data_IF_041433843183
#
_entry.id   IF_041433843183
#
_cell.length_a   1.000
_cell.length_b   1.000
_cell.length_c   1.000
_cell.angle_alpha   90.00
_cell.angle_beta   90.00
_cell.angle_gamma   90.00
#
_symmetry.space_group_name_H-M   'P 1'
#
loop_
_entity.id
_entity.type
_entity.pdbx_description
1 polymer ?
#
# COMPACT_ATOMS: atom_id res chain seq x y z
N UNK A 1 23.28 -12.66 -1.98
CA UNK A 1 23.38 -11.83 -2.33
C UNK A 1 22.60 -10.72 -2.20
N UNK A 2 22.76 -9.25 -2.48
CA UNK A 2 21.93 -7.94 -2.23
C UNK A 2 21.63 -8.06 -3.22
N UNK A 3 19.91 -7.78 -3.61
CA UNK A 3 19.66 -7.29 -5.03
C UNK A 3 18.57 -6.16 -4.99
N UNK A 4 18.31 -6.11 -3.54
CA UNK A 4 17.38 -4.23 -3.79
C UNK A 4 18.07 -4.00 -2.27
N UNK A 5 17.73 -2.56 -1.44
CA UNK A 5 17.92 -2.47 -0.20
C UNK A 5 16.85 -0.96 0.02
N UNK A 6 16.45 -0.69 0.94
CA UNK A 6 15.54 0.86 1.23
C UNK A 6 16.23 0.89 2.55
N UNK A 7 16.24 2.24 2.98
CA UNK A 7 15.59 2.61 4.36
C UNK A 7 14.94 3.90 4.49
N UNK A 8 14.19 4.29 6.12
CA UNK A 8 13.43 5.52 6.58
C UNK A 8 13.15 5.66 7.57
N UNK A 9 13.24 6.84 7.92
CA UNK A 9 13.03 7.63 9.36
C UNK A 9 12.41 7.70 9.90
N UNK A 10 12.35 6.80 11.27
CA UNK A 10 11.04 6.60 12.29
C UNK A 10 10.58 8.35 12.68
N UNK A 11 9.41 8.76 12.59
CA UNK A 11 9.52 9.88 13.71
C UNK A 11 9.27 9.25 14.68
N UNK A 12 9.84 10.11 15.97
CA UNK A 12 10.08 9.40 17.38
C UNK A 12 9.70 11.19 17.94
N UNK A 13 8.63 10.97 19.10
CA UNK A 13 8.14 12.55 19.95
C UNK A 13 10.13 12.55 20.91
N UNK A 14 10.10 13.61 20.46
CA UNK A 14 11.35 14.26 21.48
C UNK A 14 10.98 14.32 23.11
N UNK A 15 11.58 13.72 23.82
CA UNK A 15 11.48 13.88 25.03
C UNK A 15 12.97 14.41 25.83
N UNK A 16 13.13 15.57 26.74
CA UNK A 16 14.52 16.16 27.12
C UNK A 16 15.16 15.35 28.16
N UNK A 17 16.47 14.94 27.53
CA UNK A 17 16.87 13.94 28.48
C UNK A 17 17.22 12.45 28.43
N UNK A 18 16.50 12.85 27.54
CA UNK A 18 16.76 11.30 26.36
C UNK A 18 17.31 11.11 24.58
N UNK A 19 18.07 10.08 25.33
CA UNK A 19 18.85 9.51 23.83
C UNK A 19 17.77 8.95 23.13
N UNK A 20 18.31 8.77 21.54
CA UNK A 20 16.86 8.72 20.58
C UNK A 20 16.48 6.88 21.01
N UNK A 21 17.47 6.49 21.49
CA UNK A 21 17.23 4.99 21.63
C UNK A 21 16.36 4.76 22.80
N UNK A 22 16.06 5.39 23.87
CA UNK A 22 15.07 5.43 24.93
C UNK A 22 13.99 6.48 24.83
N UNK A 23 13.76 7.15 23.23
CA UNK A 23 12.58 7.53 23.55
C UNK A 23 11.39 6.63 23.49
N UNK A 24 10.35 7.14 23.64
CA UNK A 24 9.23 6.35 23.49
C UNK A 24 8.26 6.15 22.44
N UNK A 25 8.03 4.71 21.97
CA UNK A 25 7.35 4.49 21.19
C UNK A 25 5.87 4.10 20.79
N UNK A 26 5.09 5.03 21.87
CA UNK A 26 4.05 5.49 22.16
C UNK A 26 3.14 6.56 21.80
N UNK A 27 2.39 6.99 20.58
CA UNK A 27 1.42 7.45 20.40
C UNK A 27 1.17 8.70 21.40
N UNK A 28 1.18 10.30 20.76
CA UNK A 28 0.51 11.11 22.09
C UNK A 28 -0.10 11.73 20.81
N UNK A 29 -1.12 12.25 22.02
CA UNK A 29 -2.42 13.21 21.59
C UNK A 29 -1.85 14.63 22.40
N UNK A 30 -1.91 15.69 20.96
CA UNK A 30 -1.81 17.15 21.92
C UNK A 30 -2.73 18.07 21.66
N UNK A 31 -3.15 19.32 22.12
CA UNK A 31 -4.28 20.09 22.12
C UNK A 31 -3.68 21.32 21.69
N UNK A 32 -3.59 22.00 20.74
CA UNK A 32 -3.18 23.59 20.88
C UNK A 32 -3.83 24.50 21.71
N UNK A 33 -3.75 25.24 21.77
CA UNK A 33 -4.38 26.59 22.23
C UNK A 33 -5.31 27.38 21.40
N UNK A 34 -5.38 26.89 20.19
CA UNK A 34 -6.30 27.37 19.12
C UNK A 34 -7.20 26.48 19.38
N UNK A 35 -7.31 25.51 19.51
CA UNK A 35 -8.03 24.19 19.23
C UNK A 35 -7.32 22.75 18.30
N UNK A 36 -6.13 23.09 17.41
CA UNK A 36 -5.87 21.39 17.00
C UNK A 36 -5.44 20.39 17.38
N UNK A 37 -5.89 19.73 17.16
CA UNK A 37 -5.63 18.35 17.41
C UNK A 37 -4.57 17.14 17.00
N UNK A 38 -3.64 17.09 17.01
CA UNK A 38 -2.24 16.51 16.76
C UNK A 38 -2.02 15.52 17.19
N UNK A 39 -2.09 14.11 16.21
CA UNK A 39 -1.65 12.64 16.95
C UNK A 39 -0.25 12.65 16.52
N UNK A 40 0.67 11.83 17.22
CA UNK A 40 2.37 11.09 16.76
C UNK A 40 2.65 10.67 17.57
N UNK A 41 3.16 9.88 16.80
CA UNK A 41 4.03 8.39 17.41
C UNK A 41 3.64 7.16 17.21
N UNK A 42 3.21 6.46 17.68
CA UNK A 42 2.88 5.06 17.98
C UNK A 42 3.21 3.96 16.72
N UNK A 43 2.83 2.75 16.93
CA UNK A 43 3.01 1.50 15.61
C UNK A 43 2.02 1.66 14.80
N UNK A 44 2.30 1.31 13.64
CA UNK A 44 1.44 0.92 12.51
C UNK A 44 0.19 0.05 12.95
N UNK A 45 1.30 -1.57 13.14
CA UNK A 45 -0.29 -1.51 13.57
C UNK A 45 -1.23 -1.35 14.92
N UNK A 46 -0.75 -0.55 15.67
CA UNK A 46 -1.71 0.84 16.47
C UNK A 46 -2.91 1.31 15.86
N UNK A 47 -3.38 1.83 14.40
CA UNK A 47 -3.27 2.66 13.61
C UNK A 47 -4.84 2.97 13.74
N UNK A 48 -5.65 1.93 14.29
CA UNK A 48 -7.13 1.73 14.35
C UNK A 48 -7.57 2.23 15.89
N UNK A 49 -6.53 1.89 16.88
CA UNK A 49 -6.62 2.46 18.19
C UNK A 49 -6.40 3.78 18.39
N UNK A 50 -5.20 4.13 17.55
CA UNK A 50 -4.76 5.66 17.39
C UNK A 50 -5.65 6.42 16.97
N UNK A 51 -6.43 6.08 15.91
CA UNK A 51 -7.54 6.86 15.22
C UNK A 51 -8.58 6.98 16.29
N UNK A 52 -8.98 5.57 16.75
CA UNK A 52 -10.23 6.16 18.03
C UNK A 52 -10.25 7.45 19.08
N UNK A 53 -8.78 7.11 19.59
CA UNK A 53 -8.30 8.10 20.62
C UNK A 53 -8.59 9.87 20.32
N UNK A 54 -7.70 9.72 18.71
CA UNK A 54 -8.05 10.94 18.12
C UNK A 54 -9.17 11.32 18.04
N UNK A 55 -10.25 10.83 17.39
CA UNK A 55 -11.17 10.98 17.06
C UNK A 55 -12.21 11.71 18.30
N UNK A 56 -12.07 10.52 18.85
CA UNK A 56 -12.38 10.67 20.90
C UNK A 56 -12.33 12.18 21.41
N UNK A 57 -11.35 12.49 20.93
CA UNK A 57 -10.69 14.08 21.81
C UNK A 57 -11.17 14.64 20.84
N UNK A 58 -11.48 15.37 19.95
CA UNK A 58 -12.14 15.58 19.08
C UNK A 58 -13.84 15.80 18.61
N UNK A 59 -14.02 14.73 19.39
CA UNK A 59 -15.62 14.13 19.67
C UNK A 59 -15.84 15.21 20.51
N UNK A 60 -15.15 14.70 21.86
CA UNK A 60 -15.25 15.29 23.25
C UNK A 60 -15.43 16.86 23.04
N UNK A 61 -14.23 17.34 22.19
CA UNK A 61 -14.27 19.33 22.49
C UNK A 61 -15.94 19.90 21.82
N UNK A 62 -15.88 18.59 20.50
CA UNK A 62 -17.87 19.23 19.30
C UNK A 62 -18.51 19.36 20.40
N UNK A 63 -18.73 18.09 21.81
CA UNK A 63 -19.83 18.10 22.62
C UNK A 63 -19.89 19.17 23.71
N UNK A 64 -18.16 19.46 24.13
CA UNK A 64 -18.52 21.00 25.38
C UNK A 64 -18.21 21.81 24.23
N UNK A 65 -18.47 22.14 23.38
CA UNK A 65 -17.99 23.95 22.30
C UNK A 65 -19.44 23.81 21.87
N UNK A 66 -20.01 22.68 21.33
CA UNK A 66 -21.29 22.83 20.42
C UNK A 66 -22.49 22.30 20.84
N UNK A 67 -22.39 21.38 21.76
CA UNK A 67 -23.20 20.74 22.31
C UNK A 67 -23.38 19.92 21.02
N UNK A 68 -22.66 19.12 20.09
CA UNK A 68 -22.84 17.90 19.28
C UNK A 68 -23.20 16.26 20.01
N UNK A 69 -23.86 15.93 20.02
CA UNK A 69 -24.27 14.37 20.43
C UNK A 69 -23.68 13.49 19.42
N UNK A 70 -22.54 12.70 19.78
CA UNK A 70 -21.85 11.85 18.35
C UNK A 70 -21.97 10.16 18.96
N UNK A 71 -22.13 9.49 18.24
CA UNK A 71 -22.08 8.08 19.00
C UNK A 71 -20.79 8.11 19.12
N UNK A 72 -20.21 6.44 19.74
CA UNK A 72 -19.15 5.66 20.51
C UNK A 72 -18.31 5.38 19.09
N UNK A 73 -17.49 5.17 19.02
CA UNK A 73 -16.93 4.66 17.74
C UNK A 73 -16.74 2.94 17.96
N UNK A 74 -17.37 2.16 16.70
CA UNK A 74 -17.83 1.04 16.35
C UNK A 74 -16.79 0.30 15.27
N UNK A 75 -15.54 1.52 14.60
CA UNK A 75 -14.40 0.81 13.88
C UNK A 75 -14.10 -0.08 14.02
N UNK A 76 -13.80 -1.09 15.46
CA UNK A 76 -13.34 -2.16 15.31
C UNK A 76 -14.64 -3.37 14.97
N UNK A 77 -15.75 -2.76 14.40
CA UNK A 77 -16.36 -3.84 13.94
C UNK A 77 -16.23 -4.02 12.55
N UNK A 78 -15.91 -2.84 12.17
CA UNK A 78 -16.24 -2.72 10.20
C UNK A 78 -14.64 -3.58 9.98
N UNK A 79 -15.38 -4.74 9.09
CA UNK A 79 -14.34 -5.04 8.37
C UNK A 79 -13.35 -4.18 7.46
N UNK A 80 -12.38 -4.83 7.04
CA UNK A 80 -11.61 -4.63 5.82
C UNK A 80 -11.89 -4.65 4.78
N UNK A 81 -11.64 -3.95 3.43
CA UNK A 81 -11.83 -4.68 2.24
C UNK A 81 -10.95 -5.57 2.10
N UNK A 82 -11.68 -6.94 1.23
CA UNK A 82 -11.15 -8.06 1.09
C UNK A 82 -10.72 -9.15 2.19
N UNK A 83 -11.61 -8.56 3.52
CA UNK A 83 -11.18 -9.44 4.50
C UNK A 83 -12.78 -10.15 5.00
N UNK A 84 -12.96 -11.52 4.09
CA UNK A 84 -14.53 -11.57 4.49
C UNK A 84 -13.68 -13.15 4.61
N UNK A 85 -13.01 -13.24 5.24
CA UNK A 85 -12.44 -14.38 6.01
C UNK A 85 -12.94 -14.49 7.40
N UNK A 86 -13.17 -15.64 7.46
CA UNK A 86 -14.14 -15.68 9.23
C UNK A 86 -12.36 -16.46 10.17
N UNK A 87 -11.66 -17.16 9.41
CA UNK A 87 -10.94 -17.94 10.31
C UNK A 87 -9.42 -18.18 8.43
N UNK A 88 -8.18 -18.36 9.57
CA UNK A 88 -7.23 -18.36 8.75
C UNK A 88 -7.14 -19.69 7.87
N UNK A 89 -8.34 -20.76 8.39
CA UNK A 89 -7.97 -21.69 7.30
C UNK A 89 -8.91 -21.35 5.96
N UNK A 90 -10.01 -20.51 6.12
CA UNK A 90 -10.51 -19.87 5.33
C UNK A 90 -9.27 -19.46 4.10
N UNK A 91 -8.63 -18.76 4.37
CA UNK A 91 -7.43 -17.91 3.37
C UNK A 91 -6.96 -19.04 3.35
N UNK A 92 -6.31 -20.04 3.66
CA UNK A 92 -5.47 -21.51 3.27
C UNK A 92 -6.44 -22.22 1.60
N UNK A 93 -7.52 -22.69 1.67
CA UNK A 93 -8.56 -22.50 1.07
C UNK A 93 -8.60 -21.90 -0.32
N UNK A 94 -8.95 -20.45 0.41
CA UNK A 94 -8.92 -19.67 -1.25
C UNK A 94 -7.25 -19.81 -2.12
N UNK A 95 -6.25 -20.04 -1.68
CA UNK A 95 -5.14 -19.50 -2.53
C UNK A 95 -5.10 -21.07 -2.53
N UNK A 96 -5.84 -22.29 -1.93
CA UNK A 96 -5.82 -23.43 -2.37
C UNK A 96 -6.46 -23.60 -4.25
N UNK A 97 -7.48 -23.40 -3.93
CA UNK A 97 -8.86 -22.71 -4.76
C UNK A 97 -8.10 -22.26 -6.00
N UNK A 98 -7.52 -21.16 -5.81
CA UNK A 98 -7.03 -20.09 -6.84
C UNK A 98 -6.47 -20.68 -7.69
N UNK A 99 -5.29 -21.49 -6.87
CA UNK A 99 -3.93 -22.16 -7.55
C UNK A 99 -4.67 -22.67 -8.76
N UNK A 100 -5.58 -23.47 -8.24
CA UNK A 100 -6.01 -24.72 -9.62
C UNK A 100 -6.76 -23.94 -10.47
N UNK A 101 -7.38 -22.78 -10.34
CA UNK A 101 -8.48 -21.97 -11.22
C UNK A 101 -7.03 -21.34 -12.23
N UNK A 102 -6.11 -20.53 -11.63
CA UNK A 102 -5.09 -20.13 -12.42
C UNK A 102 -4.00 -21.30 -13.05
N UNK A 103 -4.03 -22.26 -12.98
CA UNK A 103 -2.87 -23.48 -12.87
C UNK A 103 -3.24 -23.56 -14.54
N UNK A 104 -4.25 -23.19 -15.21
CA UNK A 104 -4.58 -23.13 -17.12
C UNK A 104 -3.70 -22.30 -17.47
N UNK A 105 -3.09 -21.01 -17.22
CA UNK A 105 -2.40 -19.94 -17.26
C UNK A 105 -1.28 -20.09 -17.15
N UNK A 106 -0.63 -21.20 -16.57
CA UNK A 106 0.62 -21.31 -16.15
C UNK A 106 0.89 -20.59 -14.81
N UNK A 107 0.45 -20.06 -14.08
CA UNK A 107 1.13 -19.62 -12.33
C UNK A 107 0.60 -20.76 -11.80
N UNK A 108 2.01 -20.51 -10.92
CA UNK A 108 2.11 -21.07 -9.27
C UNK A 108 1.47 -20.92 -8.43
N UNK A 109 1.77 -21.61 -7.38
CA UNK A 109 1.05 -21.31 -5.76
C UNK A 109 1.57 -20.11 -5.20
N UNK A 110 3.00 -19.41 -5.93
CA UNK A 110 3.15 -18.63 -5.26
C UNK A 110 2.28 -17.00 -5.83
N UNK A 111 2.42 -17.24 -6.77
CA UNK A 111 1.08 -15.92 -7.51
C UNK A 111 -0.15 -16.19 -7.21
N UNK A 112 -1.01 -17.34 -6.65
CA UNK A 112 -2.23 -17.52 -5.75
C UNK A 112 -1.60 -16.57 -4.55
N UNK A 113 -1.18 -17.19 -4.14
CA UNK A 113 -0.79 -17.10 -2.91
C UNK A 113 -0.14 -15.21 -2.59
N UNK A 114 0.80 -14.80 -3.32
CA UNK A 114 0.66 -13.20 -3.51
C UNK A 114 -0.89 -12.34 -3.34
N UNK A 115 -1.31 -12.85 -4.97
CA UNK A 115 -2.52 -12.43 -5.03
C UNK A 115 -4.00 -11.91 -3.58
N UNK A 116 -3.89 -13.40 -2.76
CA UNK A 116 -4.95 -13.19 -2.24
C UNK A 116 -3.83 -12.28 -0.63
N UNK A 117 -2.79 -12.53 -0.40
CA UNK A 117 -2.21 -11.90 0.81
C UNK A 117 -2.27 -10.48 0.62
N UNK A 118 -2.26 -10.10 -0.82
CA UNK A 118 -2.07 -8.77 -1.05
C UNK A 118 -3.41 -8.48 -0.92
N UNK A 119 -4.16 -8.36 -1.53
CA UNK A 119 -5.40 -8.29 -2.31
C UNK A 119 -6.67 -8.91 -1.14
N UNK A 120 -6.21 -9.86 -0.73
CA UNK A 120 -8.07 -10.98 0.01
C UNK A 120 -8.81 -11.36 -1.49
N UNK A 121 -10.07 -10.98 -0.62
CA UNK A 121 -11.16 -11.38 -1.58
C UNK A 121 -11.31 -10.55 -2.51
N UNK A 122 -10.55 -9.19 -2.85
CA UNK A 122 -10.68 -8.03 -3.99
C UNK A 122 -9.74 -8.36 -5.25
N UNK A 123 -9.08 -9.69 -4.88
CA UNK A 123 -8.42 -10.29 -6.20
C UNK A 123 -9.58 -11.04 -7.04
N UNK A 124 -10.83 -11.12 -6.88
CA UNK A 124 -12.08 -11.51 -7.36
C UNK A 124 -12.00 -10.37 -8.33
N UNK A 125 -11.70 -9.26 -8.18
CA UNK A 125 -12.10 -8.08 -9.07
C UNK A 125 -10.87 -7.93 -10.40
N UNK A 126 -9.76 -8.39 -9.43
CA UNK A 126 -8.56 -8.08 -10.26
C UNK A 126 -8.48 -9.19 -11.48
N UNK A 127 -8.67 -10.42 -10.98
CA UNK A 127 -9.25 -11.23 -12.37
C UNK A 127 -10.53 -11.74 -12.99
N UNK A 128 -11.58 -10.80 -12.61
CA UNK A 128 -12.37 -9.85 -13.88
C UNK A 128 -11.68 -9.18 -14.88
N UNK A 129 -10.95 -8.37 -14.44
CA UNK A 129 -10.50 -7.25 -15.01
C UNK A 129 -9.16 -8.47 -15.79
N UNK A 130 -8.31 -9.32 -15.06
CA UNK A 130 -7.58 -10.01 -16.50
C UNK A 130 -8.06 -10.51 -17.52
N UNK A 131 -9.51 -10.99 -17.27
CA UNK A 131 -10.02 -11.74 -17.94
C UNK A 131 -10.79 -11.08 -19.59
N UNK A 132 -10.43 -9.59 -19.61
CA UNK A 132 -11.08 -8.75 -20.25
C UNK A 132 -9.61 -8.28 -20.71
N UNK A 133 -8.30 -8.56 -20.31
CA UNK A 133 -7.67 -8.26 -21.10
C UNK A 133 -6.71 -9.29 -22.28
N UNK A 134 -6.74 -8.58 -23.26
CA UNK A 134 -6.12 -9.77 -24.15
C UNK A 134 -4.66 -9.45 -24.63
N UNK A 135 -3.83 -10.72 -25.01
CA UNK A 135 -2.48 -10.71 -25.13
C UNK A 135 -1.74 -12.60 -24.59
N UNK A 136 -0.93 -12.79 -25.28
CA UNK A 136 -0.88 -13.73 -25.13
C UNK A 136 0.80 -14.32 -23.94
N UNK A 137 0.58 -13.32 -23.20
CA UNK A 137 1.30 -13.34 -21.83
C UNK A 137 0.61 -13.59 -20.79
N UNK A 138 0.10 -14.40 -19.95
CA UNK A 138 -0.33 -14.12 -19.02
C UNK A 138 -0.35 -14.00 -17.74
N UNK A 139 1.12 -13.55 -17.12
CA UNK A 139 2.07 -13.09 -16.18
C UNK A 139 1.68 -11.18 -16.46
N UNK A 140 1.97 -10.80 -18.04
CA UNK A 140 1.50 -9.38 -18.49
C UNK A 140 0.11 -8.90 -18.26
N UNK A 141 -0.37 -9.99 -19.14
CA UNK A 141 -2.20 -9.29 -18.36
C UNK A 141 -2.45 -9.39 -17.21
N UNK A 142 -2.40 -10.06 -16.02
CA UNK A 142 -2.32 -9.55 -14.87
C UNK A 142 -1.26 -8.36 -13.78
N UNK A 143 -0.58 -8.05 -14.86
CA UNK A 143 0.48 -6.81 -13.61
C UNK A 143 -0.48 -6.03 -14.28
N UNK A 144 -0.81 -5.85 -15.75
CA UNK A 144 -2.08 -4.76 -16.02
C UNK A 144 -2.96 -5.00 -15.34
N UNK A 145 -3.96 -6.10 -14.86
CA UNK A 145 -5.10 -6.33 -14.20
C UNK A 145 -4.98 -5.08 -12.95
N UNK A 146 -3.90 -5.73 -12.33
CA UNK A 146 -3.41 -4.99 -10.97
C UNK A 146 -3.42 -3.64 -10.99
N UNK A 147 -2.61 -3.24 -12.43
CA UNK A 147 -2.76 -1.60 -11.85
C UNK A 147 -3.82 -0.88 -12.76
N UNK A 148 -4.87 -1.73 -13.23
CA UNK A 148 -6.04 -1.40 -13.29
C UNK A 148 -6.81 -0.75 -12.29
N UNK A 149 -6.86 -2.40 -11.33
CA UNK A 149 -7.28 -2.32 -10.12
C UNK A 149 -6.89 -1.13 -8.88
N UNK A 150 -5.29 -0.98 -9.17
CA UNK A 150 -4.97 0.03 -8.03
C UNK A 150 -5.54 1.46 -8.39
N UNK A 151 -5.94 1.79 -9.97
CA UNK A 151 -5.94 3.11 -10.56
C UNK A 151 -7.57 3.10 -10.21
N UNK A 152 -8.24 1.98 -10.30
CA UNK A 152 -9.81 2.25 -10.12
C UNK A 152 -10.06 2.74 -8.29
N UNK A 153 -9.50 1.68 -7.37
CA UNK A 153 -9.83 1.03 -6.57
C UNK A 153 -8.75 1.50 -5.17
N UNK A 154 -7.66 2.37 -5.37
CA UNK A 154 -6.80 2.26 -4.24
C UNK A 154 -6.33 3.47 -4.82
N UNK A 155 -6.77 4.93 -5.37
CA UNK A 155 -6.17 6.27 -5.98
C UNK A 155 -4.44 6.26 -6.22
N UNK A 156 -4.18 5.32 -7.02
CA UNK A 156 -2.67 4.94 -7.62
C UNK A 156 -2.78 6.31 -8.96
N UNK A 157 -2.32 7.32 -8.82
CA UNK A 157 -2.17 8.18 -9.67
C UNK A 157 -0.93 8.26 -10.46
N UNK A 158 0.26 7.72 -10.02
CA UNK A 158 1.42 7.49 -11.04
C UNK A 158 1.81 6.33 -10.96
N UNK A 159 2.85 5.89 -11.98
CA UNK A 159 3.02 4.47 -12.16
C UNK A 159 4.30 3.84 -11.24
N UNK A 160 4.71 4.78 -10.03
CA UNK A 160 5.40 4.73 -8.92
C UNK A 160 4.72 5.01 -8.11
N UNK A 161 3.57 4.65 -7.84
CA UNK A 161 2.30 4.80 -6.79
C UNK A 161 1.76 3.06 -6.70
N UNK A 162 1.94 2.78 -7.64
CA UNK A 162 1.65 0.85 -8.45
C UNK A 162 2.68 0.49 -7.76
N UNK A 163 3.99 1.02 -7.74
CA UNK A 163 5.42 -0.39 -7.83
C UNK A 163 5.71 0.06 -6.32
N UNK A 164 5.48 1.19 -5.67
CA UNK A 164 6.33 1.28 -4.37
C UNK A 164 5.04 1.25 -3.67
N UNK A 165 4.14 1.88 -3.53
CA UNK A 165 2.65 2.17 -2.81
C UNK A 165 1.87 1.06 -2.37
N UNK A 166 1.40 0.92 -3.45
CA UNK A 166 0.31 -0.54 -3.71
C UNK A 166 1.20 -1.53 -3.67
N UNK A 167 2.04 -2.27 -4.69
CA UNK A 167 2.57 -3.24 -4.49
C UNK A 167 3.76 -3.56 -3.75
N UNK A 168 4.60 -2.65 -3.84
CA UNK A 168 5.56 -2.89 -2.70
C UNK A 168 7.01 -3.48 -3.90
N UNK A 169 6.59 -3.51 -5.38
CA UNK A 169 7.95 -4.38 -6.32
C UNK A 169 9.21 -3.46 -5.84
N UNK A 170 9.17 -2.59 -5.76
CA UNK A 170 10.44 -2.02 -6.27
C UNK A 170 11.10 -2.47 -5.34
N UNK A 171 10.78 -2.71 -3.62
CA UNK A 171 11.91 -3.20 -2.71
C UNK A 171 11.48 -4.88 -2.69
N UNK A 172 10.94 -5.33 -3.34
CA UNK A 172 10.37 -6.76 -2.65
C UNK A 172 10.68 -7.57 -4.07
N UNK A 173 10.33 -7.02 -5.24
CA UNK A 173 10.45 -7.51 -6.48
C UNK A 173 11.01 -6.57 -7.70
N UNK A 174 11.90 -6.06 -7.26
CA UNK A 174 12.87 -4.96 -8.25
C UNK A 174 12.95 -5.40 -9.96
N UNK A 175 13.13 -6.79 -9.99
CA UNK A 175 13.03 -7.24 -11.16
C UNK A 175 11.98 -7.72 -12.34
N UNK A 176 10.33 -7.14 -11.49
CA UNK A 176 9.43 -7.07 -12.10
C UNK A 176 9.01 -6.00 -12.54
N UNK A 177 9.51 -4.48 -11.53
CA UNK A 177 9.45 -3.52 -11.86
C UNK A 177 10.22 -3.34 -13.45
N UNK A 178 11.32 -3.82 -13.30
CA UNK A 178 12.39 -3.28 -14.51
C UNK A 178 11.67 -4.22 -15.99
N UNK A 179 10.94 -5.21 -15.71
CA UNK A 179 10.39 -6.20 -16.58
C UNK A 179 8.97 -5.74 -16.95
N UNK A 180 8.38 -5.00 -16.39
CA UNK A 180 6.80 -4.40 -16.44
C UNK A 180 6.76 -2.95 -16.56
N UNK A 181 7.85 -2.39 -16.72
CA UNK A 181 7.63 -1.05 -16.60
C UNK A 181 6.48 -0.24 -17.78
N UNK A 182 7.06 -0.92 -18.73
CA UNK A 182 6.14 -0.09 -20.13
C UNK A 182 4.66 -1.06 -19.86
N UNK A 183 4.43 -2.05 -19.64
CA UNK A 183 2.77 -2.22 -19.41
C UNK A 183 2.02 -1.41 -18.43
N UNK A 184 2.56 -1.35 -17.24
CA UNK A 184 2.16 -0.65 -16.04
C UNK A 184 1.89 0.93 -16.49
N UNK A 185 3.19 1.25 -17.36
CA UNK A 185 3.09 2.60 -17.96
C UNK A 185 1.50 3.16 -18.71
N UNK A 186 1.61 2.42 -19.80
CA UNK A 186 0.45 1.98 -20.70
C UNK A 186 -0.90 2.26 -19.93
N UNK A 187 -1.24 1.99 -18.89
CA UNK A 187 -2.00 1.37 -18.42
C UNK A 187 -2.58 2.80 -17.59
N UNK A 188 -1.83 3.51 -17.10
CA UNK A 188 -1.30 4.93 -16.37
C UNK A 188 -2.27 5.86 -17.57
N UNK A 189 -1.34 5.92 -18.21
CA UNK A 189 -1.44 7.03 -19.79
C UNK A 189 -2.40 6.80 -20.22
N UNK A 190 -3.20 5.37 -20.26
CA UNK A 190 -4.59 5.42 -20.93
C UNK A 190 -5.57 5.84 -19.70
N UNK A 191 -5.53 5.90 -18.65
CA UNK A 191 -6.45 6.25 -16.93
C UNK A 191 -6.57 7.23 -17.19
N UNK A 192 -5.34 8.67 -17.03
CA UNK A 192 -5.22 9.91 -17.06
C UNK A 192 -4.64 10.68 -18.02
N UNK A 193 -4.36 9.79 -19.52
CA UNK A 193 -4.23 10.87 -20.55
C UNK A 193 -3.58 11.55 -20.27
N UNK A 194 -2.44 10.80 -19.86
CA UNK A 194 -1.07 11.85 -19.26
C UNK A 194 -0.03 12.08 -20.58
N UNK A 195 0.13 13.29 -20.47
CA UNK A 195 1.06 14.07 -21.70
C UNK A 195 2.24 12.87 -22.05
N UNK A 196 2.82 13.36 -22.77
CA UNK A 196 4.62 12.60 -22.88
C UNK A 196 4.92 13.39 -22.11
N UNK A 197 5.11 14.43 -21.89
CA UNK A 197 6.18 14.99 -20.60
C UNK A 197 5.78 14.35 -19.27
N UNK A 198 4.90 13.82 -19.19
CA UNK A 198 4.22 13.68 -17.92
C UNK A 198 4.68 12.47 -17.51
N UNK A 199 4.58 11.59 -18.46
CA UNK A 199 5.01 10.30 -18.57
C UNK A 199 6.80 9.83 -18.70
N UNK A 200 7.26 10.73 -19.18
CA UNK A 200 9.05 11.00 -19.43
C UNK A 200 9.26 11.36 -18.03
N UNK A 201 8.48 12.06 -17.16
CA UNK A 201 9.05 12.33 -15.87
C UNK A 201 9.06 11.44 -14.71
N UNK A 202 7.79 10.63 -15.01
CA UNK A 202 7.29 9.68 -14.23
C UNK A 202 8.78 8.52 -14.90
N UNK A 203 8.91 7.88 -15.78
CA UNK A 203 10.12 7.52 -16.29
C UNK A 203 11.33 7.66 -15.44
N UNK A 204 11.54 9.07 -15.66
CA UNK A 204 13.05 9.26 -14.91
C UNK A 204 12.77 9.13 -13.57
N UNK A 205 11.88 9.62 -12.72
CA UNK A 205 12.04 9.49 -11.55
C UNK A 205 12.05 7.79 -10.74
N UNK A 206 11.16 6.94 -11.80
CA UNK A 206 11.08 5.07 -11.66
C UNK A 206 12.99 4.76 -11.77
N UNK A 207 13.43 5.15 -12.79
CA UNK A 207 14.73 5.11 -13.15
C UNK A 207 15.85 5.53 -11.84
N UNK A 208 15.76 7.17 -11.42
CA UNK A 208 16.68 7.18 -10.12
C UNK A 208 15.97 6.42 -8.92
N UNK A 209 14.69 6.09 -8.79
CA UNK A 209 14.47 4.96 -7.72
C UNK A 209 15.07 3.33 -7.94
N UNK A 210 15.00 2.97 -8.85
CA UNK A 210 15.42 1.99 -9.09
C UNK A 210 17.35 1.83 -9.30
N UNK A 211 18.11 2.98 -9.66
CA UNK A 211 18.91 3.05 -9.35
C UNK A 211 19.58 3.03 -8.22
N UNK A 212 18.59 3.79 -7.20
CA UNK A 212 19.18 4.41 -5.66
C UNK A 212 18.84 3.09 -4.89
N UNK A 213 18.02 2.04 -4.94
CA UNK A 213 17.86 0.86 -4.50
C UNK A 213 18.36 -0.53 -4.89
N UNK A 214 19.45 -0.07 -6.30
CA UNK A 214 20.02 -1.37 -6.43
C UNK A 214 21.20 -1.05 -6.79
N UNK A 215 21.60 -0.37 -6.88
CA UNK A 215 23.83 0.32 -7.04
C UNK A 215 23.76 0.43 -5.88
N UNK A 216 24.85 -0.46 -5.57
CA UNK A 216 25.34 -0.87 -4.17
C UNK A 216 26.97 -0.58 -4.46
N UNK A 217 27.30 0.44 -5.63
CA UNK A 217 28.66 0.87 -6.04
C UNK A 217 28.67 1.87 -5.04
N UNK A 218 29.81 2.03 -3.42
CA UNK A 218 30.28 2.76 -2.95
C UNK A 218 30.93 4.15 -3.80
N UNK A 219 30.48 5.03 -4.06
CA UNK A 219 30.92 6.45 -4.06
C UNK A 219 31.68 6.30 -2.83
N UNK A 220 33.11 6.50 -3.28
CA UNK A 220 34.27 6.83 -1.89
C UNK A 220 34.64 7.92 -2.39
N UNK A 221 34.08 9.12 -2.26
CA UNK A 221 34.83 10.19 -1.88
C UNK A 221 36.26 10.33 -1.33
#
# INVERSE_FOLDING_TARGET
DIISSWAGLRPLIHEEGKSASELSRKDEIFTSDTGLVSIAGGKLTGYRKMAERAVNRVAKKMEEDHDAKLEHCTTDKIPLCGNDFKKFKHVKKYIADLQEQLQTDGFGTYDAWYLVTTYGKQTESILELYAKIKGDKPTERLIRAEARFTIAHEMALNPLDFFIRRTGRLYFDIDSVRKYKEPVFEEFQKAYNYSAEDMEAFSVELDAQLKEHSDFSLERD
#
